data_IF_520306966606
#
_entry.id   IF_520306966606
#
_cell.length_a   1.000
_cell.length_b   1.000
_cell.length_c   1.000
_cell.angle_alpha   90.00
_cell.angle_beta   90.00
_cell.angle_gamma   90.00
#
_symmetry.space_group_name_H-M   'P 1'
#
loop_
_entity.id
_entity.type
_entity.pdbx_description
1 polymer ?
#
# COMPACT_ATOMS: atom_id res chain seq x y z
N UNK A 1 -18.97 3.22 -12.51
CA UNK A 1 -17.61 3.18 -13.60
C UNK A 1 -16.40 2.94 -12.30
N UNK A 2 -15.11 2.18 -12.37
CA UNK A 2 -14.92 1.28 -13.36
C UNK A 2 -14.98 -0.40 -13.10
N UNK A 3 -15.02 -0.64 -14.19
CA UNK A 3 -15.01 -2.48 -13.46
C UNK A 3 -13.66 -3.22 -13.92
N UNK A 4 -12.92 -3.23 -13.34
CA UNK A 4 -11.79 -5.19 -13.42
C UNK A 4 -11.52 -5.48 -14.50
N UNK A 5 -10.11 -5.23 -14.63
CA UNK A 5 -8.91 -6.36 -15.56
C UNK A 5 -8.94 -7.47 -15.34
N UNK A 6 -9.58 -8.80 -16.34
CA UNK A 6 -9.10 -9.89 -15.99
C UNK A 6 -8.56 -10.32 -16.96
N UNK A 7 -7.38 -11.28 -16.49
CA UNK A 7 -6.20 -12.17 -17.08
C UNK A 7 -6.88 -13.48 -16.64
N UNK A 8 -6.94 -14.40 -17.94
CA UNK A 8 -6.56 -15.37 -18.20
C UNK A 8 -5.34 -16.32 -17.60
N UNK A 9 -4.69 -17.37 -17.72
CA UNK A 9 -3.64 -17.63 -17.67
C UNK A 9 -3.43 -19.56 -17.50
N UNK A 10 -3.24 -19.79 -19.05
CA UNK A 10 -3.33 -21.30 -19.11
C UNK A 10 -1.68 -21.69 -18.91
N UNK A 11 -1.35 -23.42 -18.97
CA UNK A 11 -0.48 -23.87 -18.06
C UNK A 11 1.12 -23.79 -18.23
N UNK A 12 2.23 -23.44 -17.50
CA UNK A 12 3.38 -23.65 -17.51
C UNK A 12 3.62 -22.62 -16.41
N UNK A 13 3.76 -23.35 -15.09
CA UNK A 13 3.85 -22.57 -13.93
C UNK A 13 5.05 -22.53 -13.67
N UNK A 14 5.31 -20.99 -13.62
CA UNK A 14 6.38 -20.23 -12.60
C UNK A 14 6.06 -18.53 -12.63
N UNK A 15 4.57 -18.28 -12.45
CA UNK A 15 3.90 -17.23 -12.64
C UNK A 15 4.16 -16.21 -11.18
N UNK A 16 4.91 -14.71 -11.47
CA UNK A 16 5.58 -14.21 -11.16
C UNK A 16 4.08 -13.03 -11.00
N UNK A 17 3.24 -12.96 -9.82
CA UNK A 17 2.17 -12.43 -9.37
C UNK A 17 1.84 -11.25 -8.55
N UNK A 18 1.81 -10.55 -8.24
CA UNK A 18 1.10 -9.43 -6.67
C UNK A 18 0.04 -8.98 -7.25
N UNK A 19 -0.49 -8.43 -6.08
CA UNK A 19 -1.81 -7.57 -5.97
C UNK A 19 -2.09 -6.48 -4.90
N UNK A 20 -2.08 -5.31 -5.02
CA UNK A 20 -2.53 -4.75 -3.82
C UNK A 20 -3.95 -4.53 -3.77
N UNK A 21 -4.58 -5.09 -3.03
CA UNK A 21 -5.96 -5.38 -2.52
C UNK A 21 -6.28 -3.92 -2.07
N UNK A 22 -6.45 -3.15 -1.09
CA UNK A 22 -6.54 -1.99 -0.64
C UNK A 22 -5.84 -1.69 0.57
N UNK A 23 -6.09 -0.03 0.69
CA UNK A 23 -5.61 0.64 1.80
C UNK A 23 -6.41 1.05 3.00
N UNK A 24 -6.24 0.33 4.11
CA UNK A 24 -7.07 0.84 5.37
C UNK A 24 -6.09 1.54 6.04
N UNK A 25 -7.37 2.05 7.11
CA UNK A 25 -6.98 1.91 8.26
C UNK A 25 -6.29 1.26 9.32
N UNK A 26 -5.54 1.63 9.80
CA UNK A 26 -5.35 0.34 11.10
C UNK A 26 -6.63 0.82 12.39
N UNK A 27 -6.95 -0.22 12.86
CA UNK A 27 -7.93 0.06 13.94
C UNK A 27 -7.51 0.16 15.15
N UNK A 28 -5.97 -0.56 15.51
CA UNK A 28 -5.70 -0.42 16.89
C UNK A 28 -4.69 0.45 17.01
N UNK A 29 -3.60 1.00 15.96
CA UNK A 29 -2.91 2.02 16.06
C UNK A 29 -2.91 3.49 15.33
N UNK A 30 -3.52 4.51 15.90
CA UNK A 30 -3.87 5.84 15.32
C UNK A 30 -2.52 6.46 14.94
N UNK A 31 -3.50 7.11 13.31
CA UNK A 31 -2.15 7.51 12.43
C UNK A 31 -1.48 6.41 11.56
N UNK A 32 -1.94 4.99 11.83
CA UNK A 32 -1.17 4.06 10.53
C UNK A 32 -2.43 3.33 9.69
N UNK A 33 -1.46 3.12 8.24
CA UNK A 33 -2.01 2.40 7.32
C UNK A 33 -1.88 1.26 7.06
N UNK A 34 -2.69 0.11 6.93
CA UNK A 34 -2.39 -1.32 6.04
C UNK A 34 -2.52 -1.25 4.60
N UNK A 35 -1.21 -1.22 3.76
CA UNK A 35 -1.11 -1.48 2.56
C UNK A 35 -1.49 -3.07 2.58
N UNK A 36 -2.71 -3.82 1.95
CA UNK A 36 -2.82 -4.98 1.67
C UNK A 36 -2.86 -5.37 0.53
N UNK A 37 -1.71 -6.43 0.72
CA UNK A 37 -0.87 -6.82 -0.79
C UNK A 37 -1.49 -8.72 -0.15
N UNK A 38 -1.22 -8.98 -1.75
CA UNK A 38 -1.56 -10.83 -1.80
C UNK A 38 -0.64 -11.09 -2.96
N UNK A 39 0.15 -11.76 -3.10
CA UNK A 39 1.08 -12.58 -3.79
C UNK A 39 -0.14 -13.55 -4.29
N UNK A 40 -0.19 -13.52 -5.51
CA UNK A 40 -1.38 -13.91 -6.77
C UNK A 40 -0.48 -15.20 -7.33
N UNK A 41 0.66 -15.20 -7.61
CA UNK A 41 2.17 -15.97 -8.19
C UNK A 41 1.76 -17.21 -7.21
N UNK A 42 3.12 -18.13 -8.01
CA UNK A 42 3.46 -19.49 -7.64
C UNK A 42 4.86 -19.34 -7.02
N UNK A 43 5.39 -18.26 -6.82
CA UNK A 43 7.01 -18.08 -6.69
C UNK A 43 6.80 -17.29 -5.08
N UNK A 44 8.24 -16.97 -4.92
CA UNK A 44 8.53 -16.25 -3.76
C UNK A 44 9.10 -14.63 -4.72
N UNK A 45 8.57 -13.76 -4.09
CA UNK A 45 8.84 -12.38 -4.57
C UNK A 45 9.10 -11.33 -3.73
N UNK A 46 10.54 -10.97 -3.92
CA UNK A 46 11.00 -9.32 -3.02
C UNK A 46 10.19 -8.10 -3.83
N UNK A 47 9.25 -7.83 -2.69
CA UNK A 47 8.50 -6.73 -2.92
C UNK A 47 8.56 -5.72 -2.10
N UNK A 48 8.75 -4.59 -2.38
CA UNK A 48 9.04 -2.89 -2.00
C UNK A 48 7.58 -2.44 -1.93
N UNK A 49 7.25 -1.84 -0.50
CA UNK A 49 5.84 -1.28 -0.53
C UNK A 49 6.18 -0.18 -0.34
N UNK A 50 5.98 0.83 -0.43
CA UNK A 50 5.89 2.76 0.35
C UNK A 50 4.44 3.07 -0.51
N UNK A 51 4.33 4.19 0.26
CA UNK A 51 3.21 5.15 0.87
C UNK A 51 3.65 6.74 0.29
N UNK A 52 2.96 6.99 -0.69
CA UNK A 52 2.58 8.58 -0.93
C UNK A 52 1.65 9.00 -0.71
N UNK A 53 1.32 10.79 0.13
CA UNK A 53 0.33 11.03 0.38
C UNK A 53 1.05 12.63 -0.39
N UNK A 54 -0.71 13.20 -0.90
CA UNK A 54 -0.62 14.52 -1.83
C UNK A 54 -1.59 15.01 -0.45
N UNK A 55 -1.27 15.88 -0.56
CA UNK A 55 -2.10 17.24 0.23
C UNK A 55 -3.00 17.96 -1.18
N UNK A 56 -4.32 18.64 -0.66
CA UNK A 56 -4.84 19.59 -1.61
C UNK A 56 -4.16 21.00 -1.95
N UNK A 57 -3.16 20.96 -0.81
CA UNK A 57 -2.29 22.47 -1.60
C UNK A 57 -1.20 21.82 -2.62
N UNK A 58 -1.32 20.75 -3.19
CA UNK A 58 -0.03 20.13 -4.25
C UNK A 58 1.01 20.00 -3.46
N UNK A 59 1.16 19.43 -1.95
CA UNK A 59 2.54 19.14 -1.24
C UNK A 59 2.39 17.74 -1.30
N UNK A 60 3.44 16.99 -1.51
CA UNK A 60 3.53 15.21 -1.49
C UNK A 60 4.58 14.75 -0.98
N UNK A 61 3.91 13.88 0.12
CA UNK A 61 5.19 13.13 1.00
C UNK A 61 5.24 12.15 1.11
N UNK A 62 6.72 11.32 0.79
CA UNK A 62 6.52 10.21 0.18
C UNK A 62 6.95 9.82 1.35
N UNK A 63 6.44 8.18 2.01
CA UNK A 63 7.29 7.69 3.67
C UNK A 63 8.36 6.91 2.66
N UNK A 64 9.49 5.81 3.81
CA UNK A 64 10.14 5.08 3.13
C UNK A 64 9.19 3.99 2.90
N UNK A 65 10.50 2.97 1.99
CA UNK A 65 9.55 1.87 1.87
C UNK A 65 9.93 1.02 2.79
N UNK A 66 9.26 0.10 3.00
CA UNK A 66 9.59 -1.22 3.48
C UNK A 66 9.78 -2.25 2.73
N UNK A 67 10.62 -3.00 2.55
CA UNK A 67 11.49 -4.30 1.63
C UNK A 67 10.61 -5.41 2.31
N UNK A 68 10.44 -6.46 1.80
CA UNK A 68 9.77 -7.90 2.22
C UNK A 68 9.34 -9.00 1.20
N UNK A 69 9.72 -10.02 1.76
CA UNK A 69 9.70 -11.11 1.03
C UNK A 69 7.59 -11.77 1.02
N UNK A 70 7.29 -11.90 0.27
CA UNK A 70 6.39 -12.61 -0.43
C UNK A 70 5.93 -13.95 -0.53
N UNK A 71 5.54 -14.42 0.25
CA UNK A 71 5.15 -16.13 -0.39
C UNK A 71 4.04 -16.44 -1.23
N UNK A 72 4.09 -17.78 -1.83
CA UNK A 72 2.82 -17.90 -3.51
C UNK A 72 1.98 -17.84 -2.07
N UNK A 73 0.37 -17.20 -2.59
CA UNK A 73 -0.79 -17.35 -2.04
C UNK A 73 -0.75 -16.39 -1.06
N UNK A 74 0.30 -15.77 0.08
CA UNK A 74 0.24 -14.97 1.07
C UNK A 74 0.16 -13.78 1.02
N UNK A 75 -0.89 -13.51 1.96
CA UNK A 75 -1.96 -12.02 2.03
C UNK A 75 -0.54 -11.38 3.19
N UNK A 76 -0.39 -10.06 3.07
CA UNK A 76 0.44 -9.53 3.85
C UNK A 76 -0.33 -7.61 4.24
N UNK A 77 -0.07 -7.55 5.71
CA UNK A 77 -0.67 -5.92 5.99
C UNK A 77 0.78 -5.47 5.94
N UNK A 78 1.26 -4.55 5.26
CA UNK A 78 2.37 -3.61 5.42
C UNK A 78 1.69 -2.54 6.26
N UNK A 79 2.17 -2.38 7.20
CA UNK A 79 2.11 -1.08 8.03
C UNK A 79 2.46 0.42 8.09
N UNK A 80 2.11 1.67 7.43
CA UNK A 80 2.73 2.47 7.39
C UNK A 80 2.44 3.66 8.34
N UNK A 81 3.22 4.27 9.42
CA UNK A 81 3.02 5.18 10.04
C UNK A 81 2.88 7.01 9.78
N UNK A 82 2.07 7.33 9.54
CA UNK A 82 1.71 8.69 8.96
C UNK A 82 2.82 9.88 9.67
N UNK A 83 3.44 10.43 9.18
CA UNK A 83 4.03 11.61 9.90
C UNK A 83 3.76 12.34 10.67
N UNK A 84 3.96 12.58 11.99
CA UNK A 84 3.20 13.63 12.72
C UNK A 84 3.57 15.02 12.93
N UNK A 85 4.54 15.51 11.49
CA UNK A 85 4.49 16.61 11.49
C UNK A 85 3.34 16.88 10.48
N UNK A 86 2.87 15.85 9.63
CA UNK A 86 1.80 16.13 8.68
C UNK A 86 0.33 17.27 9.31
N UNK A 87 0.20 18.50 8.79
CA UNK A 87 -1.02 18.89 9.05
C UNK A 87 -2.52 18.47 9.22
N UNK A 88 -3.35 18.57 10.00
CA UNK A 88 -4.74 17.87 10.25
C UNK A 88 -5.19 18.49 8.57
N UNK A 89 -5.68 16.90 8.18
CA UNK A 89 -6.47 17.52 6.62
C UNK A 89 -6.76 15.95 5.40
N UNK A 90 -7.51 16.40 4.90
CA UNK A 90 -7.79 15.22 3.69
C UNK A 90 -6.45 14.94 2.47
N UNK A 91 -5.33 14.05 2.66
CA UNK A 91 -5.01 13.87 1.72
C UNK A 91 -5.18 12.62 0.92
N UNK A 92 -4.55 12.49 0.00
CA UNK A 92 -4.83 11.62 -1.48
C UNK A 92 -3.40 10.21 -0.85
N UNK A 93 -3.60 9.20 -0.79
CA UNK A 93 -3.21 8.18 -0.40
C UNK A 93 -2.67 7.30 -1.61
N UNK A 94 -1.29 7.29 -2.05
CA UNK A 94 -0.93 6.06 -3.27
C UNK A 94 -0.39 5.18 -2.63
N UNK A 95 -0.69 3.96 -1.70
CA UNK A 95 -0.11 2.94 -1.57
C UNK A 95 0.55 2.50 -2.92
N UNK A 96 1.71 2.19 -3.14
CA UNK A 96 2.39 1.46 -4.31
C UNK A 96 2.80 -0.40 -3.84
N UNK A 97 3.17 -0.78 -4.44
CA UNK A 97 3.97 -2.11 -4.50
C UNK A 97 4.56 -2.24 -5.60
N UNK A 98 5.75 -2.36 -5.72
CA UNK A 98 6.99 -2.99 -6.33
C UNK A 98 7.47 -3.88 -6.11
N UNK A 99 7.93 -5.23 -7.25
CA UNK A 99 8.12 -6.02 -7.24
C UNK A 99 9.36 -6.44 -8.31
N UNK A 100 9.99 -5.71 -8.64
CA UNK A 100 10.98 -5.37 -9.91
C UNK A 100 10.43 -5.44 -11.32
N UNK A 101 11.60 -5.61 -12.30
CA UNK A 101 10.91 -5.18 -13.78
C UNK A 101 10.38 -6.06 -14.16
N UNK A 102 10.17 -7.42 -13.90
CA UNK A 102 9.17 -8.76 -14.78
C UNK A 102 7.66 -8.32 -14.13
N UNK A 103 7.71 -7.74 -13.45
CA UNK A 103 5.87 -7.68 -12.68
C UNK A 103 5.33 -6.04 -12.84
N UNK A 104 4.43 -5.89 -13.23
CA UNK A 104 3.85 -4.38 -13.36
C UNK A 104 4.05 -4.37 -12.08
N UNK A 105 4.05 -2.70 -11.50
CA UNK A 105 3.80 -1.80 -10.59
C UNK A 105 2.01 -2.19 -10.36
N UNK A 106 2.04 -2.27 -9.08
CA UNK A 106 0.57 -2.35 -8.34
C UNK A 106 0.49 -1.44 -7.69
N UNK A 107 -0.41 -0.57 -7.75
CA UNK A 107 -1.00 0.53 -6.76
C UNK A 107 -2.30 0.55 -6.65
N UNK A 108 -2.59 1.32 -5.30
CA UNK A 108 -4.13 1.98 -4.78
C UNK A 108 -3.98 3.03 -4.19
N UNK A 109 -5.06 4.09 -4.50
CA UNK A 109 -5.21 5.34 -3.98
C UNK A 109 -6.87 5.21 -2.94
N UNK A 110 -6.11 5.81 -1.92
CA UNK A 110 -7.18 5.83 -1.08
C UNK A 110 -7.14 7.35 -0.28
N UNK A 111 -8.63 7.87 -0.54
CA UNK A 111 -8.41 9.19 0.84
C UNK A 111 -8.23 9.24 1.95
N UNK A 112 -7.13 9.61 2.56
CA UNK A 112 -6.48 9.32 4.12
C UNK A 112 -6.81 10.53 4.92
N UNK A 113 -7.59 10.40 6.02
CA UNK A 113 -7.79 11.55 7.10
C UNK A 113 -6.72 12.00 7.88
N UNK A 114 -5.65 12.54 8.26
CA UNK A 114 -4.77 13.20 9.17
C UNK A 114 -5.19 13.86 10.01
N UNK A 115 -5.30 13.18 11.18
CA UNK A 115 -5.74 14.06 12.38
C UNK A 115 -4.79 13.87 13.82
N UNK A 116 -4.06 14.90 14.21
CA UNK A 116 -3.07 15.16 14.96
C UNK A 116 -3.36 14.94 16.44
N UNK A 117 -3.78 13.51 16.95
CA UNK A 117 -3.60 13.09 18.37
C UNK A 117 -2.85 14.33 19.01
N UNK A 118 -3.92 15.65 19.49
CA UNK A 118 -3.77 16.57 20.36
C UNK A 118 -3.52 15.80 21.60
N UNK A 119 -2.36 15.26 22.02
CA UNK A 119 -2.10 14.54 23.02
C UNK A 119 -2.89 15.71 24.30
N UNK A 120 -3.75 15.11 24.73
CA UNK A 120 -4.28 16.23 25.68
C UNK A 120 -3.99 15.72 26.90
N UNK A 121 -2.89 15.60 27.53
CA UNK A 121 -1.95 15.48 28.81
C UNK A 121 -2.10 16.46 29.38
N UNK A 122 -2.97 16.72 30.50
CA UNK A 122 -2.53 17.51 31.81
C UNK A 122 -2.26 18.77 31.41
#
# INVERSE_FOLDING_TARGET
RVGVHIYQTPPGLSEKSIKVIDLVPNKEIPNTYDLVCKNTGDVMIECKAYLQLAAANGEETKLDFIEFPMFPGQKRYVTFELPKNLPDGKYNALGVLDAGEDIPLEAVESSVEVKTVTDSSN
#
